data_IF_889624508023
#
_entry.id   IF_889624508023
#
_cell.length_a   1.000
_cell.length_b   1.000
_cell.length_c   1.000
_cell.angle_alpha   90.00
_cell.angle_beta   90.00
_cell.angle_gamma   90.00
#
_symmetry.space_group_name_H-M   'P 1'
#
loop_
_entity.id
_entity.type
_entity.pdbx_description
1 polymer ?
#
# COMPACT_ATOMS: atom_id res chain seq x y z
N UNK A 1 -14.85 11.61 0.57
CA UNK A 1 -13.51 11.99 0.70
C UNK A 1 -12.60 11.02 -0.02
N UNK A 2 -11.89 10.25 0.84
CA UNK A 2 -11.22 9.06 1.13
C UNK A 2 -11.32 8.56 -0.82
N UNK A 3 -12.38 8.01 -0.92
CA UNK A 3 -12.13 7.32 -2.63
C UNK A 3 -11.86 8.21 -3.75
N UNK A 4 -12.44 9.59 -3.92
CA UNK A 4 -11.95 10.83 -4.40
C UNK A 4 -10.37 10.17 -4.25
N UNK A 5 -9.45 11.02 -3.40
CA UNK A 5 -8.46 10.94 -2.79
C UNK A 5 -7.26 9.59 -3.36
N UNK A 6 -7.92 8.53 -3.41
CA UNK A 6 -7.29 7.37 -3.66
C UNK A 6 -7.25 7.65 -5.84
N UNK A 7 -8.28 8.15 -6.36
CA UNK A 7 -8.96 8.34 -7.33
C UNK A 7 -7.65 9.46 -7.99
N UNK A 8 -7.37 10.36 -7.08
CA UNK A 8 -6.35 11.46 -7.57
C UNK A 8 -4.89 10.45 -7.73
N UNK A 9 -4.65 9.98 -6.90
CA UNK A 9 -3.66 9.18 -6.50
C UNK A 9 -3.35 8.02 -7.70
N UNK A 10 -4.16 7.62 -8.14
CA UNK A 10 -4.17 6.35 -9.24
C UNK A 10 -3.96 7.61 -10.47
N UNK A 11 -4.76 8.96 -10.83
CA UNK A 11 -4.49 9.62 -11.99
C UNK A 11 -2.98 9.68 -12.44
N UNK A 12 -2.58 10.69 -10.70
CA UNK A 12 -1.51 10.95 -10.68
C UNK A 12 -0.08 9.66 -11.07
N UNK A 13 -0.41 8.51 -10.93
CA UNK A 13 0.69 7.41 -11.33
C UNK A 13 0.39 7.53 -12.65
N UNK A 14 -0.68 7.49 -13.41
CA UNK A 14 -0.71 6.89 -14.80
C UNK A 14 -0.70 8.26 -15.60
N UNK A 15 -0.30 9.36 -15.03
CA UNK A 15 0.65 10.81 -15.49
C UNK A 15 2.54 10.67 -15.25
N UNK A 16 2.41 9.44 -14.49
CA UNK A 16 3.71 9.61 -14.25
C UNK A 16 4.21 9.86 -13.15
N UNK A 17 3.68 10.72 -12.41
CA UNK A 17 3.86 11.71 -11.31
C UNK A 17 4.53 11.37 -10.22
N UNK A 18 4.16 9.76 -10.25
CA UNK A 18 4.70 8.96 -9.17
C UNK A 18 4.72 7.57 -9.26
N UNK A 19 5.35 6.84 -8.38
CA UNK A 19 5.51 5.60 -8.94
C UNK A 19 4.77 4.74 -7.52
N UNK A 20 3.75 3.59 -8.18
CA UNK A 20 3.03 3.20 -7.65
C UNK A 20 3.58 1.71 -7.29
N UNK A 21 3.83 1.07 -6.29
CA UNK A 21 4.19 -0.21 -5.74
C UNK A 21 3.31 -1.56 -5.66
N UNK A 22 3.72 -2.65 -6.22
CA UNK A 22 2.29 -3.39 -6.30
C UNK A 22 3.22 -4.75 -5.06
N UNK A 23 2.27 -5.04 -4.22
CA UNK A 23 2.43 -6.12 -3.35
C UNK A 23 2.20 -7.39 -3.75
N UNK A 24 2.79 -8.37 -3.67
CA UNK A 24 2.47 -10.24 -4.36
C UNK A 24 1.12 -10.25 -3.50
N UNK A 25 0.93 -9.40 -2.01
CA UNK A 25 -0.27 -9.73 -1.45
C UNK A 25 -1.63 -9.24 -1.90
N UNK A 26 -1.54 -8.30 -2.68
CA UNK A 26 -2.58 -8.02 -3.58
C UNK A 26 -3.06 -8.70 -4.05
N UNK A 27 -2.08 -9.51 -5.09
CA UNK A 27 -2.76 -10.82 -6.04
C UNK A 27 -3.59 -12.06 -4.80
N UNK A 28 -3.35 -12.24 -3.81
CA UNK A 28 -3.86 -13.17 -3.13
C UNK A 28 -5.54 -12.92 -2.44
N UNK A 29 -5.33 -11.41 -1.98
CA UNK A 29 -6.55 -10.72 -1.78
C UNK A 29 -7.49 -10.62 -3.01
N UNK A 30 -7.03 -10.21 -4.24
CA UNK A 30 -7.82 -10.16 -5.46
C UNK A 30 -8.16 -11.84 -6.27
N UNK A 31 -7.52 -12.62 -5.93
CA UNK A 31 -7.98 -13.73 -5.85
C UNK A 31 -9.22 -14.51 -4.92
N UNK A 32 -9.20 -13.97 -3.95
CA UNK A 32 -10.03 -14.12 -2.73
C UNK A 32 -11.52 -13.16 -2.78
N UNK A 33 -11.25 -12.56 -3.56
CA UNK A 33 -12.32 -11.39 -3.80
C UNK A 33 -13.42 -12.18 -4.63
N UNK A 34 -15.01 -12.36 -4.24
CA UNK A 34 -15.93 -13.02 -4.82
C UNK A 34 -16.61 -12.04 -5.97
N UNK A 35 -15.95 -10.49 -5.96
CA UNK A 35 -16.52 -9.96 -6.90
C UNK A 35 -15.73 -9.38 -8.10
N UNK A 36 -16.23 -9.83 -9.09
CA UNK A 36 -15.47 -9.28 -10.41
C UNK A 36 -15.13 -8.36 -10.85
N UNK A 37 -15.85 -7.08 -10.76
CA UNK A 37 -15.57 -6.26 -10.89
C UNK A 37 -14.74 -5.30 -10.63
N UNK A 38 -14.14 -5.88 -8.95
CA UNK A 38 -13.24 -5.73 -8.04
C UNK A 38 -12.40 -6.22 -8.27
N UNK A 39 -12.13 -7.36 -8.75
CA UNK A 39 -10.89 -7.99 -9.67
C UNK A 39 -10.08 -7.18 -10.77
N UNK A 40 -10.99 -6.84 -11.40
CA UNK A 40 -10.44 -6.16 -12.74
C UNK A 40 -10.28 -4.99 -12.55
N UNK A 41 -10.74 -4.33 -11.45
CA UNK A 41 -10.33 -2.92 -11.09
C UNK A 41 -8.88 -3.17 -10.20
N UNK A 42 -8.80 -4.02 -9.48
CA UNK A 42 -7.63 -4.39 -8.99
C UNK A 42 -6.13 -4.89 -10.11
N UNK A 43 -6.76 -5.35 -10.80
CA UNK A 43 -6.00 -6.33 -12.21
C UNK A 43 -5.59 -5.07 -13.08
N UNK A 44 -6.02 -3.79 -13.23
CA UNK A 44 -6.16 -2.90 -14.06
C UNK A 44 -4.94 -2.06 -13.20
N UNK A 45 -5.25 -2.40 -12.13
CA UNK A 45 -4.05 -1.02 -11.21
C UNK A 45 -2.72 -1.52 -11.10
N UNK A 46 -3.10 -2.62 -10.84
CA UNK A 46 -1.64 -3.65 -11.00
C UNK A 46 -0.61 -2.93 -12.69
N UNK A 47 -1.66 -2.62 -13.66
CA UNK A 47 -0.72 -2.62 -14.28
C UNK A 47 -0.14 -0.88 -14.36
N UNK A 48 -0.44 -0.28 -13.89
CA UNK A 48 0.28 1.52 -13.32
C UNK A 48 1.37 0.89 -12.63
N UNK A 49 1.68 -0.03 -11.76
CA UNK A 49 2.60 -0.01 -10.53
C UNK A 49 3.85 -1.08 -11.62
N UNK A 50 4.62 0.21 -10.82
CA UNK A 50 6.07 0.32 -11.83
C UNK A 50 7.11 -0.73 -11.29
N UNK A 51 7.35 -0.63 -9.74
CA UNK A 51 7.69 -1.43 -8.81
C UNK A 51 6.83 -3.14 -8.47
N UNK A 52 7.17 -4.42 -8.48
CA UNK A 52 6.71 -5.00 -7.96
C UNK A 52 7.31 -6.09 -7.12
N UNK A 53 6.71 -6.10 -5.93
CA UNK A 53 7.31 -6.90 -5.06
C UNK A 53 7.17 -8.84 -4.48
N UNK A 54 7.83 -9.15 -4.93
CA UNK A 54 7.40 -10.84 -5.01
C UNK A 54 7.81 -11.63 -3.28
N UNK A 55 6.87 -12.70 -2.96
CA UNK A 55 7.22 -13.20 -1.99
C UNK A 55 8.54 -13.68 -1.56
N UNK A 56 9.36 -13.42 -0.61
CA UNK A 56 10.58 -13.51 -0.26
C UNK A 56 10.76 -13.80 1.12
N UNK A 57 11.86 -14.75 1.79
CA UNK A 57 11.57 -15.17 3.72
C UNK A 57 12.42 -13.56 3.95
N UNK A 58 12.88 -12.39 3.54
CA UNK A 58 12.82 -11.23 4.10
C UNK A 58 12.29 -10.60 4.12
N UNK A 59 10.99 -10.66 3.10
CA UNK A 59 9.75 -9.66 3.32
C UNK A 59 8.68 -10.20 4.87
N UNK A 60 8.53 -11.52 4.36
CA UNK A 60 7.87 -12.77 5.85
C UNK A 60 9.12 -12.11 6.95
N UNK A 61 10.08 -12.46 7.28
CA UNK A 61 10.77 -12.33 8.13
C UNK A 61 10.25 -10.68 8.92
N UNK A 62 10.07 -9.62 8.04
CA UNK A 62 10.00 -8.37 8.36
C UNK A 62 8.32 -7.98 8.63
N UNK A 63 7.70 -8.54 8.04
CA UNK A 63 6.15 -8.84 8.12
C UNK A 63 5.79 -9.29 9.64
N UNK A 64 6.37 -10.42 9.80
CA UNK A 64 6.30 -10.98 11.13
C UNK A 64 6.87 -9.91 12.09
N UNK A 65 7.93 -9.20 11.97
CA UNK A 65 8.39 -8.72 13.21
C UNK A 65 7.12 -7.47 13.33
N UNK A 66 7.08 -6.77 12.45
CA UNK A 66 6.21 -5.22 12.11
C UNK A 66 4.51 -5.97 12.79
N UNK A 67 3.98 -6.88 12.35
CA UNK A 67 2.95 -7.26 13.17
C UNK A 67 2.97 -7.51 14.46
N UNK A 68 4.06 -8.01 15.18
CA UNK A 68 4.48 -8.66 16.26
C UNK A 68 4.16 -6.95 17.02
N UNK A 69 5.10 -6.27 16.39
CA UNK A 69 5.56 -4.94 17.29
C UNK A 69 4.56 -3.68 17.09
N UNK A 70 3.28 -3.54 16.22
CA UNK A 70 2.11 -2.69 16.12
C UNK A 70 0.69 -3.91 16.35
N UNK A 71 0.68 -4.68 16.62
CA UNK A 71 -0.13 -5.63 16.29
C UNK A 71 -1.71 -5.49 15.43
N UNK A 72 -0.51 -5.64 13.90
CA UNK A 72 -1.12 -5.85 12.47
C UNK A 72 -1.54 -7.38 12.04
N UNK A 73 -2.43 -7.45 11.54
CA UNK A 73 -3.00 -8.15 10.89
C UNK A 73 -1.61 -9.07 9.63
N UNK A 74 -1.51 -10.43 9.75
CA UNK A 74 -0.42 -10.95 8.77
C UNK A 74 -0.58 -9.99 7.54
N UNK A 75 -1.61 -10.15 6.87
CA UNK A 75 -2.22 -9.74 5.26
C UNK A 75 -1.47 -8.01 5.43
N UNK A 76 -1.99 -7.06 6.27
CA UNK A 76 -1.58 -5.66 6.18
C UNK A 76 0.02 -5.58 6.49
N UNK A 77 0.96 -6.30 7.56
CA UNK A 77 1.96 -6.45 7.82
C UNK A 77 3.02 -7.07 6.72
N UNK A 78 2.47 -8.24 5.99
CA UNK A 78 3.30 -8.42 4.56
C UNK A 78 3.32 -7.04 3.17
N UNK A 79 2.01 -5.82 3.06
CA UNK A 79 1.71 -5.19 2.40
C UNK A 79 2.87 -4.09 3.14
N UNK A 80 3.43 -3.82 4.50
CA UNK A 80 3.91 -2.32 4.96
C UNK A 80 5.54 -3.18 4.76
N UNK A 81 5.61 -4.47 5.04
CA UNK A 81 6.92 -4.95 4.86
C UNK A 81 7.81 -4.89 3.07
N UNK A 82 6.35 -4.96 2.03
CA UNK A 82 6.77 -4.76 0.77
C UNK A 82 6.66 -3.41 0.07
N UNK A 83 6.32 -2.63 1.15
CA UNK A 83 7.04 -0.99 0.70
C UNK A 83 7.85 -0.25 1.13
N UNK A 84 8.22 -1.38 2.51
CA UNK A 84 9.71 -1.25 3.15
C UNK A 84 10.96 -1.37 1.95
N UNK A 85 10.82 -2.68 1.39
CA UNK A 85 11.29 -3.33 0.20
C UNK A 85 11.51 -2.63 -0.67
N UNK A 86 10.19 -2.13 -1.04
CA UNK A 86 10.58 -1.20 -2.47
C UNK A 86 11.13 0.19 -2.14
N UNK A 87 11.38 0.42 -1.21
CA UNK A 87 12.17 1.65 -0.18
C UNK A 87 10.93 2.72 -0.65
N UNK A 88 9.77 2.74 -0.47
CA UNK A 88 8.51 3.21 -0.50
C UNK A 88 9.00 4.48 0.29
N UNK A 89 8.99 6.02 -0.11
CA UNK A 89 8.92 7.12 0.83
C UNK A 89 7.30 7.13 1.50
N UNK A 90 6.18 6.81 1.27
CA UNK A 90 5.21 6.58 1.90
C UNK A 90 3.90 5.60 1.26
N UNK A 91 3.51 5.32 2.98
CA UNK A 91 2.23 4.07 2.36
C UNK A 91 1.23 4.68 2.94
N UNK A 92 0.17 4.72 1.74
CA UNK A 92 -1.22 4.97 1.90
C UNK A 92 -1.90 3.95 2.29
N UNK A 93 -3.15 3.99 3.30
CA UNK A 93 -4.08 3.32 3.82
C UNK A 93 -5.27 4.00 4.00
N UNK A 94 -6.68 3.43 3.64
CA UNK A 94 -7.41 4.17 4.66
C UNK A 94 -7.78 3.38 6.16
N UNK A 95 -6.74 2.77 6.34
CA UNK A 95 -7.35 2.22 8.00
C UNK A 95 -6.68 2.41 9.18
N UNK A 96 -7.39 3.70 9.58
CA UNK A 96 -7.50 4.17 10.99
C UNK A 96 -6.59 3.75 12.13
N UNK A 97 -6.40 2.23 11.95
CA UNK A 97 -6.10 1.66 12.90
C UNK A 97 -4.69 1.91 13.00
N UNK A 98 -4.28 1.22 11.83
CA UNK A 98 -2.89 1.76 11.09
C UNK A 98 -2.12 2.49 11.10
N UNK A 99 -2.80 3.70 11.13
CA UNK A 99 -1.99 5.40 10.62
C UNK A 99 -1.84 5.78 12.64
N UNK A 100 -2.82 5.30 13.30
CA UNK A 100 -2.84 5.68 14.36
C UNK A 100 -1.70 4.98 15.32
N UNK A 101 -1.24 3.59 15.13
CA UNK A 101 -0.17 2.71 15.37
C UNK A 101 1.16 3.16 14.72
N UNK A 102 1.27 3.85 13.66
CA UNK A 102 2.40 3.74 13.30
C UNK A 102 2.11 5.07 12.26
N UNK A 103 2.76 6.02 12.48
CA UNK A 103 3.17 7.62 11.37
C UNK A 103 4.17 7.23 10.74
N UNK A 104 5.91 6.75 11.29
CA UNK A 104 6.46 6.30 10.70
C UNK A 104 7.20 4.73 10.71
N UNK A 105 8.07 4.04 9.79
CA UNK A 105 8.80 3.30 10.27
C UNK A 105 10.03 3.12 9.24
N UNK A 106 11.33 3.51 9.51
CA UNK A 106 12.06 3.82 8.96
C UNK A 106 12.26 5.55 8.44
N UNK A 107 11.97 5.16 7.19
CA UNK A 107 12.17 6.46 6.07
C UNK A 107 10.46 6.67 5.26
N UNK A 108 9.93 5.90 5.55
CA UNK A 108 8.43 5.53 5.47
C UNK A 108 7.32 6.00 6.02
N UNK A 109 6.90 7.41 5.56
CA UNK A 109 5.50 7.81 6.27
C UNK A 109 4.61 6.68 6.25
N UNK A 110 3.69 6.87 6.95
CA UNK A 110 2.00 5.93 6.83
C UNK A 110 0.88 7.07 6.89
N UNK A 111 -0.26 7.30 5.73
CA UNK A 111 -0.82 8.33 6.15
C UNK A 111 -1.98 7.76 5.44
N UNK A 112 -3.24 8.41 5.51
CA UNK A 112 -4.51 8.10 4.56
C UNK A 112 -4.20 8.87 3.43
N UNK A 113 -4.86 8.92 2.22
CA UNK A 113 -4.84 9.38 0.97
C UNK A 113 -5.48 11.22 0.49
N UNK A 114 -6.15 11.45 1.80
CA UNK A 114 -6.52 12.43 2.62
C UNK A 114 -5.31 13.21 2.59
N UNK A 115 -4.49 13.04 3.76
CA UNK A 115 -3.80 13.79 4.09
C UNK A 115 -2.27 13.70 3.06
N UNK A 116 -1.96 12.78 2.23
CA UNK A 116 -1.10 13.23 1.50
C UNK A 116 -1.52 14.15 0.39
N UNK A 117 -2.75 14.01 -0.07
CA UNK A 117 -2.99 15.24 -1.23
C UNK A 117 -2.65 16.37 -0.22
N UNK A 118 -3.26 16.66 0.67
CA UNK A 118 -3.13 18.12 1.50
C UNK A 118 -1.60 18.65 2.18
N UNK A 119 -0.40 17.47 2.05
CA UNK A 119 1.18 17.77 2.03
C UNK A 119 1.42 18.14 0.61
N UNK A 120 1.07 17.41 -0.46
CA UNK A 120 1.10 17.88 -1.83
C UNK A 120 0.83 19.05 -2.58
N UNK A 121 -0.32 20.12 -1.98
CA UNK A 121 -0.85 20.52 -2.52
C UNK A 121 0.08 22.52 -1.78
N UNK A 122 0.50 22.20 -0.52
CA UNK A 122 1.23 22.92 0.32
C UNK A 122 2.41 23.18 -0.54
#
# INVERSE_FOLDING_TARGET
MEAIACQDVIQRAEAGELDLVWSFMLLDETLQCPFPERKMAVLRLSKICKIRIGPGDDVYRRAVSIGKKYGLAAKDAVHIACALEAHSNIFLTCDDDIIKKIKRLDNMEIMNPIDYIRKEVQ
#
